data_IF_404929319142
#
_entry.id   IF_404929319142
#
_cell.length_a   1.000
_cell.length_b   1.000
_cell.length_c   1.000
_cell.angle_alpha   90.00
_cell.angle_beta   90.00
_cell.angle_gamma   90.00
#
_symmetry.space_group_name_H-M   'P 1'
#
loop_
_entity.id
_entity.type
_entity.pdbx_description
1 polymer ?
#
# COMPACT_ATOMS: atom_id res chain seq x y z
N UNK A 1 3.25 14.17 10.27
CA UNK A 1 2.47 14.63 9.20
C UNK A 1 1.33 16.07 9.94
N UNK A 2 1.64 15.95 11.47
CA UNK A 2 0.76 17.44 11.54
C UNK A 2 1.85 19.06 11.40
N UNK A 3 2.78 18.71 11.75
CA UNK A 3 3.37 19.58 11.66
C UNK A 3 4.36 20.61 11.07
N UNK A 4 3.74 20.33 9.84
CA UNK A 4 4.25 20.62 8.36
C UNK A 4 3.09 21.83 8.35
N UNK A 5 2.01 21.63 8.53
CA UNK A 5 0.55 22.83 8.09
C UNK A 5 0.84 23.96 8.51
N UNK A 6 0.94 25.15 7.70
CA UNK A 6 0.73 25.89 8.25
C UNK A 6 -0.50 26.95 8.55
N UNK A 7 -1.30 26.15 8.58
CA UNK A 7 -2.93 26.74 9.25
C UNK A 7 -3.34 25.32 10.01
N UNK A 8 -4.05 25.60 11.45
CA UNK A 8 -4.73 24.67 12.08
C UNK A 8 -5.35 24.04 11.49
N UNK A 9 -5.27 22.77 11.32
CA UNK A 9 -5.93 21.79 10.69
C UNK A 9 -6.49 20.96 11.92
N UNK A 10 -7.68 20.58 11.67
CA UNK A 10 -8.53 19.46 12.53
C UNK A 10 -8.82 17.88 11.71
N UNK A 11 -8.08 17.16 11.96
CA UNK A 11 -8.26 15.86 11.44
C UNK A 11 -9.87 14.76 12.51
N UNK A 12 -10.51 14.66 11.55
CA UNK A 12 -11.70 13.77 12.04
C UNK A 12 -11.32 12.28 11.73
N UNK A 13 -11.33 11.11 12.70
CA UNK A 13 -11.34 9.57 12.10
C UNK A 13 -12.91 9.36 11.60
N UNK A 14 -13.41 9.62 11.68
CA UNK A 14 -14.54 9.51 11.12
C UNK A 14 -15.07 8.06 11.27
N UNK A 15 -14.56 7.44 12.58
CA UNK A 15 -15.45 6.39 13.01
C UNK A 15 -16.36 5.98 12.78
N UNK A 16 -16.72 4.54 12.35
CA UNK A 16 -18.37 3.90 12.07
C UNK A 16 -18.55 3.78 13.39
N UNK A 17 -20.04 4.15 13.60
CA UNK A 17 -20.71 3.51 14.89
C UNK A 17 -21.43 2.48 14.43
N UNK A 18 -21.73 1.77 13.63
CA UNK A 18 -22.77 0.68 13.88
C UNK A 18 -22.15 -0.19 12.87
N UNK A 19 -21.68 -1.33 14.09
CA UNK A 19 -20.83 -2.75 13.72
C UNK A 19 -21.54 -3.97 12.37
N UNK A 20 -22.53 -3.60 12.14
CA UNK A 20 -23.71 -4.37 11.29
C UNK A 20 -22.95 -4.96 9.97
N UNK A 21 -22.56 -3.71 9.37
CA UNK A 21 -21.81 -3.95 8.18
C UNK A 21 -20.60 -5.02 7.78
N UNK A 22 -20.13 -4.73 9.20
CA UNK A 22 -18.72 -5.08 9.45
C UNK A 22 -18.94 -6.78 9.55
N UNK A 23 -20.17 -6.78 10.66
CA UNK A 23 -20.32 -8.18 11.39
C UNK A 23 -20.71 -9.03 10.20
N UNK A 24 -21.73 -8.65 9.54
CA UNK A 24 -22.35 -9.48 8.64
C UNK A 24 -21.96 -9.91 7.30
N UNK A 25 -20.88 -9.05 6.90
CA UNK A 25 -19.94 -9.30 5.99
C UNK A 25 -18.78 -10.78 6.75
N UNK A 26 -18.38 -10.25 7.90
CA UNK A 26 -17.56 -11.53 8.41
C UNK A 26 -17.94 -12.63 8.50
N UNK A 27 -19.51 -12.99 8.57
CA UNK A 27 -20.03 -14.25 9.08
C UNK A 27 -20.11 -14.38 7.79
N UNK A 28 -20.55 -13.95 6.88
CA UNK A 28 -20.57 -14.29 5.31
C UNK A 28 -19.46 -15.31 4.73
N UNK A 29 -18.53 -14.48 4.60
CA UNK A 29 -16.94 -14.84 4.23
C UNK A 29 -16.26 -15.97 4.58
N UNK A 30 -16.64 -16.08 6.63
CA UNK A 30 -15.58 -16.21 7.04
C UNK A 30 -14.83 -17.88 7.02
N UNK A 31 -15.48 -18.24 6.24
CA UNK A 31 -15.03 -19.90 5.66
C UNK A 31 -13.73 -19.67 4.95
N UNK A 32 -13.59 -18.60 4.16
CA UNK A 32 -12.01 -19.13 3.55
C UNK A 32 -10.92 -18.26 4.26
N UNK A 33 -10.95 -18.28 5.74
CA UNK A 33 -10.28 -18.24 6.90
C UNK A 33 -10.02 -19.46 7.60
N UNK A 34 -11.41 -20.75 7.12
CA UNK A 34 -11.36 -22.07 8.04
C UNK A 34 -9.68 -22.96 7.98
N UNK A 35 -8.99 -22.32 7.34
CA UNK A 35 -7.76 -23.35 7.00
C UNK A 35 -6.95 -22.31 7.84
N UNK A 36 -6.69 -21.36 8.47
CA UNK A 36 -5.98 -20.51 9.42
C UNK A 36 -6.30 -20.80 10.72
N UNK A 37 -5.04 -21.32 11.77
CA UNK A 37 -4.89 -21.21 13.18
C UNK A 37 -4.90 -19.59 13.74
N UNK A 38 -4.04 -19.04 13.28
CA UNK A 38 -3.27 -17.61 13.29
C UNK A 38 -3.21 -16.98 12.60
N UNK A 39 -3.84 -15.72 12.98
CA UNK A 39 -4.42 -14.31 11.83
C UNK A 39 -3.73 -12.97 12.28
N UNK A 40 -3.17 -12.79 11.39
CA UNK A 40 -2.25 -11.37 11.99
C UNK A 40 -4.03 -10.22 11.44
N UNK A 41 -4.23 -9.68 12.30
CA UNK A 41 -5.25 -8.72 12.15
C UNK A 41 -4.94 -7.25 11.80
N UNK A 42 -5.42 -6.42 10.88
CA UNK A 42 -5.33 -4.95 10.80
C UNK A 42 -6.39 -4.49 10.17
N UNK A 43 -6.56 -3.31 10.64
CA UNK A 43 -7.98 -2.47 10.72
C UNK A 43 -7.54 -0.98 10.17
N UNK A 44 -8.80 -0.68 9.10
CA UNK A 44 -8.59 0.73 8.92
C UNK A 44 -9.31 1.46 10.23
N UNK A 45 -8.42 2.99 10.56
CA UNK A 45 -9.39 3.61 11.67
C UNK A 45 -10.48 3.87 11.80
N UNK A 46 -11.83 3.69 10.59
CA UNK A 46 -13.03 4.12 10.76
C UNK A 46 -13.73 2.66 11.33
N UNK A 47 -13.28 1.59 11.20
CA UNK A 47 -13.38 0.29 12.36
C UNK A 47 -12.99 -0.10 13.55
N UNK A 48 -11.68 0.78 13.72
CA UNK A 48 -11.04 0.68 14.60
C UNK A 48 -11.80 -0.02 16.09
N UNK A 49 -13.21 0.75 16.21
CA UNK A 49 -13.82 0.20 17.62
C UNK A 49 -14.61 -0.48 17.82
N UNK A 50 -14.54 -1.35 16.44
CA UNK A 50 -15.36 -2.76 16.31
C UNK A 50 -14.09 -3.83 16.20
N UNK A 51 -12.62 -3.58 16.59
CA UNK A 51 -11.95 -4.61 16.59
C UNK A 51 -11.94 -5.65 16.95
N UNK A 52 -12.69 -5.56 18.45
CA UNK A 52 -12.74 -6.26 19.74
C UNK A 52 -13.64 -7.87 19.56
N UNK A 53 -14.99 -7.08 18.58
CA UNK A 53 -16.05 -7.77 17.72
C UNK A 53 -15.41 -8.50 17.11
N UNK A 54 -14.76 -7.98 16.58
CA UNK A 54 -13.84 -8.96 14.85
C UNK A 54 -13.33 -10.25 16.06
N UNK A 55 -12.31 -10.03 16.75
CA UNK A 55 -11.47 -10.71 17.43
C UNK A 55 -12.35 -11.81 18.49
N UNK A 56 -13.61 -11.42 18.91
CA UNK A 56 -14.00 -12.31 19.60
C UNK A 56 -14.97 -13.62 18.44
N UNK A 57 -15.72 -12.77 17.11
CA UNK A 57 -16.21 -13.75 16.32
C UNK A 57 -15.38 -14.57 15.98
N UNK A 58 -13.86 -14.36 15.57
CA UNK A 58 -13.17 -15.37 14.94
C UNK A 58 -12.72 -16.01 15.96
N UNK A 59 -12.19 -15.68 17.11
CA UNK A 59 -12.33 -16.80 18.39
C UNK A 59 -13.03 -18.20 18.07
N UNK A 60 -14.21 -17.84 18.44
CA UNK A 60 -15.61 -18.58 18.14
C UNK A 60 -15.92 -19.61 16.93
N UNK A 61 -14.57 -19.26 16.16
CA UNK A 61 -14.71 -20.36 15.43
C UNK A 61 -13.41 -20.66 14.66
N UNK A 62 -12.53 -20.86 16.21
CA UNK A 62 -11.70 -21.49 16.21
C UNK A 62 -9.95 -20.78 16.07
N UNK A 63 -10.05 -19.40 15.20
CA UNK A 63 -9.30 -18.51 14.65
C UNK A 63 -8.56 -17.61 15.73
N UNK A 64 -7.03 -17.83 15.89
CA UNK A 64 -6.59 -16.50 16.95
C UNK A 64 -6.33 -15.86 16.43
N UNK A 65 -6.69 -14.38 16.42
CA UNK A 65 -5.92 -13.34 15.80
C UNK A 65 -5.41 -12.65 16.81
N UNK A 66 -3.92 -12.00 16.11
CA UNK A 66 -2.44 -11.27 16.83
C UNK A 66 -2.81 -9.42 15.86
N UNK A 67 -2.98 -8.69 17.05
CA UNK A 67 -2.86 -7.21 16.83
C UNK A 67 -1.23 -6.77 17.09
N UNK A 68 -0.86 -6.22 16.07
CA UNK A 68 0.60 -5.29 16.24
C UNK A 68 0.15 -4.18 17.18
N UNK A 69 1.16 -3.31 18.06
CA UNK A 69 1.67 -2.29 18.27
C UNK A 69 1.60 -1.25 17.54
N UNK A 70 1.48 -0.11 17.69
CA UNK A 70 1.14 1.04 16.67
C UNK A 70 3.08 1.47 16.75
N UNK A 71 3.03 2.09 15.02
CA UNK A 71 4.39 2.69 15.37
C UNK A 71 4.12 3.83 14.36
N UNK A 72 4.62 4.87 14.10
CA UNK A 72 4.51 6.03 12.90
C UNK A 72 4.15 5.44 11.82
N UNK A 73 3.76 5.75 11.53
CA UNK A 73 2.22 6.79 11.65
C UNK A 73 0.96 6.53 12.26
N UNK A 74 1.05 5.36 12.12
CA UNK A 74 -0.34 4.56 13.29
C UNK A 74 -0.37 4.91 14.53
N UNK A 75 -1.30 5.37 14.72
CA UNK A 75 -1.47 5.76 16.25
C UNK A 75 -2.12 4.60 17.47
N UNK A 76 -2.67 3.59 16.67
CA UNK A 76 -3.55 2.46 17.81
C UNK A 76 -3.02 0.90 17.33
N UNK A 77 -3.47 0.11 18.19
CA UNK A 77 -3.39 -0.75 18.31
C UNK A 77 -3.79 -1.71 16.79
N UNK A 78 -3.07 -2.61 15.76
CA UNK A 78 -4.39 -3.30 14.75
C UNK A 78 -4.35 -2.24 13.83
N UNK A 79 -4.04 -0.85 13.67
CA UNK A 79 -4.42 -0.11 12.65
C UNK A 79 -3.72 -0.27 11.61
N UNK A 80 -4.16 -0.40 10.20
CA UNK A 80 -3.23 -0.04 9.47
C UNK A 80 -3.40 1.38 8.12
N UNK A 81 -2.63 1.86 7.24
CA UNK A 81 -3.11 2.39 6.27
C UNK A 81 -2.71 1.90 4.73
N UNK A 82 -3.15 2.37 4.12
CA UNK A 82 -2.81 1.78 2.96
C UNK A 82 -0.95 1.56 2.18
N UNK A 83 -0.42 2.15 3.04
CA UNK A 83 1.48 2.50 2.89
C UNK A 83 1.79 2.50 4.01
N UNK A 84 1.16 1.56 5.14
CA UNK A 84 2.01 1.29 6.42
C UNK A 84 1.12 0.12 7.24
N UNK A 85 2.12 -1.01 7.26
CA UNK A 85 1.83 -2.25 7.57
C UNK A 85 2.38 -2.71 8.67
N UNK A 86 3.90 -2.18 9.05
CA UNK A 86 5.04 -2.10 10.05
C UNK A 86 4.36 -3.52 10.89
N UNK A 87 3.16 -3.10 12.22
CA UNK A 87 3.04 -3.61 13.01
C UNK A 87 2.74 -4.93 12.60
N UNK A 88 1.91 -4.79 11.70
CA UNK A 88 1.00 -6.76 10.79
C UNK A 88 2.20 -7.51 10.49
N UNK A 89 3.25 -6.74 9.53
CA UNK A 89 4.49 -7.39 8.69
C UNK A 89 5.06 -8.39 10.51
N UNK A 90 5.53 -7.30 11.16
CA UNK A 90 6.19 -7.73 12.48
C UNK A 90 6.04 -9.19 12.38
N UNK A 91 4.41 -9.35 12.88
CA UNK A 91 3.68 -10.29 13.60
C UNK A 91 4.33 -12.02 12.61
N UNK A 92 4.79 -12.03 11.27
CA UNK A 92 4.66 -12.88 10.50
C UNK A 92 4.91 -14.23 10.54
N UNK A 93 6.36 -14.61 11.70
CA UNK A 93 6.63 -15.45 12.07
C UNK A 93 5.78 -16.43 12.93
N UNK A 94 4.70 -15.41 13.56
CA UNK A 94 3.72 -16.02 14.26
C UNK A 94 2.05 -16.46 13.86
N UNK A 95 2.02 -16.19 12.37
CA UNK A 95 0.55 -16.28 11.89
C UNK A 95 1.11 -17.01 10.65
N UNK A 96 -0.45 -17.74 10.09
CA UNK A 96 -0.77 -18.48 9.23
C UNK A 96 -0.82 -17.52 8.11
N UNK A 97 -1.56 -16.35 8.04
CA UNK A 97 -2.31 -15.21 7.19
C UNK A 97 -2.77 -14.43 8.13
N UNK A 98 -3.24 -13.20 7.27
CA UNK A 98 -3.19 -11.68 7.07
C UNK A 98 -4.77 -11.45 6.70
N UNK A 99 -5.71 -11.13 7.42
CA UNK A 99 -6.79 -10.41 7.16
C UNK A 99 -6.87 -8.53 7.61
N UNK A 100 -7.27 -8.30 6.26
CA UNK A 100 -7.02 -6.51 6.82
C UNK A 100 -9.16 -5.91 6.83
N UNK A 101 -9.22 -5.86 7.42
CA UNK A 101 -10.54 -4.67 7.36
C UNK A 101 -10.49 -3.42 6.95
N UNK A 102 -10.80 -3.30 5.72
CA UNK A 102 -10.79 -1.79 5.23
C UNK A 102 -10.94 -2.54 3.48
N UNK A 103 -10.55 -1.29 2.62
CA UNK A 103 -10.98 -1.50 0.69
C UNK A 103 -9.74 -2.34 0.47
N UNK A 104 -10.01 -3.19 -0.94
CA UNK A 104 -9.74 -3.82 -1.26
C UNK A 104 -7.77 -3.71 -1.48
N UNK A 105 -7.86 -2.16 -1.66
CA UNK A 105 -6.59 -1.56 -1.93
C UNK A 105 -5.94 -1.69 -0.66
N UNK A 106 -6.39 -1.77 0.88
CA UNK A 106 -5.71 -2.08 1.83
C UNK A 106 -5.55 -3.19 1.99
N UNK A 107 -5.81 -4.56 1.33
CA UNK A 107 -5.35 -5.72 1.67
C UNK A 107 -4.62 -6.42 0.25
N UNK A 108 -4.54 -5.39 -0.83
CA UNK A 108 -3.27 -5.47 -2.13
C UNK A 108 -1.89 -4.63 -1.74
N UNK A 109 -1.77 -3.81 -0.98
CA UNK A 109 -1.00 -3.25 -0.54
C UNK A 109 -0.07 -3.98 1.02
N UNK A 110 -0.63 -4.66 1.92
CA UNK A 110 -0.39 -5.42 2.65
C UNK A 110 0.15 -6.73 1.42
N UNK A 111 -0.65 -7.74 1.00
CA UNK A 111 0.03 -8.93 0.05
C UNK A 111 0.65 -8.34 -1.14
N UNK A 112 1.03 -7.21 -1.25
CA UNK A 112 2.38 -6.83 -1.83
C UNK A 112 4.29 -6.86 -1.06
N UNK A 113 3.93 -7.04 -0.10
CA UNK A 113 4.92 -7.13 0.94
C UNK A 113 5.64 -8.30 1.75
N UNK A 114 4.22 -9.38 1.40
CA UNK A 114 4.41 -10.74 2.13
C UNK A 114 4.63 -11.75 1.30
N UNK A 115 4.88 -12.87 1.58
CA UNK A 115 4.32 -14.12 0.76
C UNK A 115 3.34 -14.83 1.36
N UNK A 116 2.68 -14.35 2.86
CA UNK A 116 1.54 -15.21 3.54
C UNK A 116 0.20 -14.76 2.48
N UNK A 117 -0.63 -15.90 2.71
CA UNK A 117 -2.03 -15.41 2.55
C UNK A 117 -2.97 -14.19 2.85
N UNK A 118 -3.22 -13.47 1.85
CA UNK A 118 -3.58 -11.75 2.26
C UNK A 118 -5.02 -11.83 2.15
N UNK A 119 -6.22 -11.35 3.35
CA UNK A 119 -7.75 -11.54 2.68
C UNK A 119 -7.45 -9.66 3.20
N UNK A 120 -8.95 -9.51 2.32
CA UNK A 120 -9.45 -7.99 3.30
C UNK A 120 -11.20 -8.33 2.99
N UNK A 121 -11.67 -8.01 4.28
CA UNK A 121 -13.19 -7.53 4.47
C UNK A 121 -13.56 -6.45 4.32
N UNK A 122 -13.87 -5.78 3.15
CA UNK A 122 -14.83 -4.35 2.72
C UNK A 122 -16.02 -4.89 3.26
N UNK A 123 -16.31 -3.67 4.31
CA UNK A 123 -17.69 -3.92 5.15
C UNK A 123 -18.50 -2.69 4.76
N UNK A 124 -18.24 -1.97 3.54
CA UNK A 124 -19.17 -1.20 2.49
C UNK A 124 -19.49 -1.91 1.50
N UNK A 125 -18.89 -3.01 1.03
CA UNK A 125 -19.30 -3.46 -0.03
C UNK A 125 -19.64 -5.00 0.51
N UNK A 126 -19.77 -5.45 1.25
CA UNK A 126 -20.41 -7.00 2.02
C UNK A 126 -19.18 -7.44 1.58
N UNK A 127 -18.12 -7.74 1.33
CA UNK A 127 -17.39 -8.57 0.55
C UNK A 127 -15.81 -9.23 1.96
N UNK A 128 -15.57 -10.33 2.09
CA UNK A 128 -14.44 -11.21 2.35
C UNK A 128 -13.89 -11.86 1.11
N UNK A 129 -13.09 -11.62 0.87
CA UNK A 129 -12.30 -12.86 -0.37
C UNK A 129 -10.70 -12.37 0.04
N UNK A 130 -9.74 -13.70 -0.43
CA UNK A 130 -7.86 -13.77 -0.44
C UNK A 130 -7.67 -13.10 -1.61
N UNK A 131 -6.80 -12.44 -1.46
CA UNK A 131 -5.88 -12.09 -2.59
C UNK A 131 -4.87 -12.34 -3.21
N UNK A 132 -4.55 -13.83 -3.27
CA UNK A 132 -3.29 -13.93 -4.24
C UNK A 132 -2.89 -14.25 -5.17
N UNK A 133 -3.89 -14.47 -5.60
CA UNK A 133 -3.88 -14.82 -7.08
C UNK A 133 -4.14 -13.15 -7.49
N UNK A 134 -4.72 -12.47 -7.58
CA UNK A 134 -4.56 -10.99 -7.78
C UNK A 134 -3.16 -9.98 -7.55
N UNK A 135 -2.71 -10.61 -6.29
CA UNK A 135 -1.15 -10.40 -5.83
C UNK A 135 -0.26 -10.91 -7.03
N UNK A 136 -0.37 -11.68 -7.57
CA UNK A 136 0.31 -12.31 -8.17
C UNK A 136 0.44 -11.59 -9.67
N UNK A 137 -0.82 -11.61 -10.31
CA UNK A 137 -1.22 -11.02 -11.16
C UNK A 137 -0.37 -9.48 -11.43
N UNK A 138 -0.78 -9.17 -10.51
CA UNK A 138 -0.53 -7.74 -10.14
C UNK A 138 1.21 -7.58 -10.27
N UNK A 139 2.25 -8.52 -9.46
CA UNK A 139 3.60 -8.06 -9.45
C UNK A 139 4.09 -8.86 -10.82
N UNK A 140 2.97 -9.44 -11.73
CA UNK A 140 3.83 -9.71 -13.10
C UNK A 140 3.51 -8.73 -14.02
N UNK A 141 2.65 -8.37 -13.58
CA UNK A 141 2.27 -6.70 -14.37
C UNK A 141 3.40 -5.51 -14.16
N UNK A 142 3.80 -5.60 -12.78
CA UNK A 142 4.51 -4.40 -12.19
C UNK A 142 6.01 -4.75 -12.90
N UNK A 143 6.37 -6.17 -12.84
CA UNK A 143 7.49 -6.50 -13.01
C UNK A 143 7.61 -5.81 -14.72
N UNK A 144 6.55 -5.89 -15.61
CA UNK A 144 6.42 -5.36 -16.88
C UNK A 144 6.88 -4.10 -16.78
N UNK A 145 6.13 -3.46 -16.44
CA UNK A 145 5.93 -1.92 -15.93
C UNK A 145 7.99 -1.30 -15.91
N UNK A 146 8.23 -1.99 -15.40
CA UNK A 146 9.95 -2.09 -14.42
C UNK A 146 10.57 -2.44 -15.86
N UNK A 147 10.53 -3.22 -16.81
CA UNK A 147 11.36 -3.61 -17.99
C UNK A 147 10.69 -2.72 -19.05
N UNK A 148 9.76 -2.00 -19.50
CA UNK A 148 9.44 -1.08 -20.20
C UNK A 148 9.99 0.47 -19.91
N UNK A 149 10.06 0.20 -18.67
CA UNK A 149 10.83 1.68 -18.32
C UNK A 149 12.30 1.76 -18.35
N UNK A 150 13.12 0.64 -18.80
CA UNK A 150 14.60 0.49 -19.34
C UNK A 150 14.72 1.06 -20.04
N UNK A 151 14.33 1.42 -21.16
CA UNK A 151 13.89 1.91 -21.98
C UNK A 151 13.96 3.18 -22.08
N UNK A 152 13.37 3.93 -21.45
CA UNK A 152 13.27 5.41 -20.78
C UNK A 152 14.02 6.47 -20.91
N UNK A 153 14.50 7.56 -21.43
CA UNK A 153 15.40 8.59 -21.63
C UNK A 153 15.07 9.88 -20.62
N UNK A 154 13.84 9.84 -20.34
CA UNK A 154 13.33 11.15 -20.10
C UNK A 154 11.86 10.53 -19.18
N UNK A 155 12.32 11.09 -17.67
CA UNK A 155 11.79 10.66 -16.68
C UNK A 155 11.44 11.33 -15.84
N UNK A 156 10.37 11.62 -15.29
CA UNK A 156 9.39 12.16 -14.34
C UNK A 156 9.45 12.14 -13.12
N UNK A 157 9.54 12.43 -11.67
CA UNK A 157 9.37 11.83 -10.32
C UNK A 157 8.23 13.38 -10.23
N UNK A 158 7.24 12.11 -9.35
CA UNK A 158 5.99 12.92 -9.02
C UNK A 158 6.60 12.88 -7.51
N UNK A 159 6.19 14.26 -7.23
CA UNK A 159 5.82 14.93 -5.37
C UNK A 159 5.05 15.63 -5.61
N UNK A 160 3.88 14.81 -4.34
CA UNK A 160 2.57 15.43 -4.01
C UNK A 160 2.83 16.72 -2.89
N UNK A 161 2.02 17.92 -2.58
CA UNK A 161 2.31 18.38 -1.69
C UNK A 161 1.38 17.83 -0.71
N UNK A 162 0.42 17.55 -0.79
CA UNK A 162 -0.61 16.85 0.12
C UNK A 162 0.27 16.43 1.19
N UNK A 163 -0.24 16.53 2.63
CA UNK A 163 0.15 16.15 3.79
C UNK A 163 0.36 14.50 4.01
N UNK A 164 1.74 14.22 4.53
CA UNK A 164 1.72 12.70 4.55
C UNK A 164 2.19 12.51 2.96
N UNK A 165 2.33 12.96 1.84
CA UNK A 165 2.92 12.44 0.64
C UNK A 165 4.49 13.41 0.35
N UNK A 166 4.64 14.46 0.76
CA UNK A 166 5.62 15.12 0.36
C UNK A 166 6.77 14.64 0.52
N UNK A 167 7.84 14.34 -0.38
CA UNK A 167 8.55 14.03 -0.33
C UNK A 167 10.17 13.80 -1.01
N UNK A 168 10.24 15.11 -1.14
CA UNK A 168 11.28 15.78 -1.83
C UNK A 168 12.84 15.32 -1.60
N UNK A 169 12.73 15.03 -0.34
CA UNK A 169 14.37 14.31 -0.34
C UNK A 169 14.37 12.98 -1.33
N UNK A 170 13.45 12.19 -1.07
CA UNK A 170 13.37 10.90 -1.81
C UNK A 170 13.43 11.05 -3.69
N UNK A 171 12.36 12.08 -3.78
CA UNK A 171 12.44 12.72 -5.39
C UNK A 171 14.14 13.31 -5.61
N UNK A 172 14.70 13.78 -4.88
CA UNK A 172 15.70 14.62 -5.11
C UNK A 172 17.23 13.51 -5.03
N UNK A 173 17.17 11.95 -4.57
CA UNK A 173 18.16 11.07 -4.65
C UNK A 173 17.63 10.54 -5.59
N UNK A 174 16.41 10.24 -6.06
CA UNK A 174 16.19 9.36 -6.97
C UNK A 174 16.18 10.18 -8.58
N UNK A 175 15.99 11.13 -8.21
CA UNK A 175 16.82 12.22 -9.55
C UNK A 175 18.82 12.12 -10.03
N UNK A 176 18.55 11.91 -8.90
CA UNK A 176 20.12 11.93 -8.81
C UNK A 176 20.82 10.23 -9.71
N UNK A 177 19.92 9.74 -8.90
CA UNK A 177 19.99 8.46 -9.25
C UNK A 177 20.28 8.10 -10.80
N UNK A 178 18.83 8.73 -11.65
CA UNK A 178 18.71 8.73 -12.74
C UNK A 178 19.26 9.13 -13.57
N UNK A 179 19.77 10.63 -13.06
CA UNK A 179 21.27 11.05 -13.91
C UNK A 179 22.34 10.51 -13.93
N UNK A 180 22.64 9.84 -13.42
CA UNK A 180 23.62 8.93 -12.61
C UNK A 180 23.62 7.92 -13.88
N UNK A 181 22.77 7.37 -14.06
CA UNK A 181 22.59 6.44 -15.22
C UNK A 181 22.67 7.00 -17.15
N UNK A 182 22.33 8.43 -16.83
CA UNK A 182 22.43 8.57 -18.32
C UNK A 182 21.16 9.11 -18.76
N UNK A 183 20.08 8.71 -17.51
CA UNK A 183 18.91 9.29 -18.52
C UNK A 183 18.26 10.75 -17.85
N UNK A 184 17.54 11.86 -18.60
CA UNK A 184 17.06 13.01 -18.49
C UNK A 184 15.89 12.89 -17.10
N UNK A 185 16.09 13.53 -15.82
CA UNK A 185 15.03 13.33 -14.97
C UNK A 185 14.31 15.07 -14.64
N UNK A 186 13.14 14.61 -14.46
CA UNK A 186 12.21 16.58 -14.15
C UNK A 186 11.72 15.83 -12.43
N UNK A 187 11.62 16.79 -12.02
CA UNK A 187 10.62 16.72 -10.61
C UNK A 187 9.41 17.38 -11.31
N UNK A 188 8.09 16.90 -10.63
CA UNK A 188 6.64 16.98 -11.22
C UNK A 188 6.09 17.38 -9.29
N UNK A 189 6.40 18.43 -8.97
CA UNK A 189 5.34 19.16 -7.76
C UNK A 189 4.06 19.37 -8.08
N UNK A 190 2.86 18.17 -7.68
CA UNK A 190 1.32 18.75 -7.88
C UNK A 190 1.03 18.41 -6.91
N UNK A 191 -0.47 19.21 -6.48
CA UNK A 191 -1.19 19.01 -5.68
C UNK A 191 -2.53 17.61 -5.83
N UNK A 192 -2.96 17.40 -7.57
CA UNK A 192 -3.51 16.17 -7.85
C UNK A 192 -2.44 15.57 -8.79
N UNK A 193 -2.26 14.30 -8.77
CA UNK A 193 -1.81 13.98 -9.86
C UNK A 193 -2.69 13.89 -10.65
N UNK A 194 -2.48 14.18 -11.95
CA UNK A 194 -3.34 14.20 -13.17
C UNK A 194 -2.66 13.19 -14.27
N UNK A 195 -3.69 11.99 -14.44
CA UNK A 195 -2.74 11.38 -15.55
C UNK A 195 -3.03 11.91 -16.73
N UNK A 196 -4.01 12.72 -17.23
CA UNK A 196 -3.86 14.05 -18.89
C UNK A 196 -2.07 14.52 -18.59
N UNK A 197 -2.30 15.19 -17.57
CA UNK A 197 -1.16 16.12 -17.21
C UNK A 197 0.46 15.25 -17.62
N UNK A 198 -0.12 13.97 -17.34
CA UNK A 198 1.63 13.51 -16.72
C UNK A 198 1.72 12.52 -18.78
N UNK A 199 0.55 12.21 -19.33
CA UNK A 199 0.85 11.98 -21.14
C UNK A 199 1.18 13.16 -21.76
N UNK A 200 0.43 14.73 -21.53
CA UNK A 200 0.87 15.31 -22.19
C UNK A 200 2.57 16.00 -21.88
N UNK A 201 3.36 15.67 -20.82
CA UNK A 201 4.20 16.19 -20.15
C UNK A 201 5.65 15.89 -21.50
N UNK A 202 5.17 14.72 -22.04
CA UNK A 202 6.11 14.00 -23.22
C UNK A 202 7.71 13.74 -22.83
N UNK A 203 7.62 13.21 -21.51
CA UNK A 203 7.99 12.30 -20.27
C UNK A 203 7.67 10.17 -20.76
N UNK A 204 8.75 9.80 -20.77
CA UNK A 204 8.35 8.27 -21.18
C UNK A 204 8.57 7.25 -19.71
N UNK A 205 8.47 7.77 -18.97
CA UNK A 205 8.33 6.86 -17.55
C UNK A 205 8.53 7.48 -16.15
N UNK A 206 7.39 7.37 -15.73
CA UNK A 206 7.45 8.25 -14.22
C UNK A 206 7.91 7.56 -13.27
N UNK A 207 7.93 7.71 -11.63
CA UNK A 207 8.59 7.51 -10.36
C UNK A 207 7.74 8.17 -9.62
N UNK A 208 6.99 7.31 -8.74
CA UNK A 208 5.85 8.15 -8.27
C UNK A 208 6.18 7.99 -6.27
N UNK A 209 6.88 9.17 -5.92
CA UNK A 209 6.87 9.74 -4.49
C UNK A 209 5.62 9.69 -3.88
N UNK A 210 4.61 10.11 -4.25
CA UNK A 210 3.46 10.25 -3.68
C UNK A 210 2.71 9.05 -3.16
N UNK A 211 1.60 8.77 -3.56
CA UNK A 211 0.65 7.31 -3.04
C UNK A 211 1.15 6.63 -3.43
N UNK A 212 0.82 5.35 -2.85
CA UNK A 212 1.03 4.20 -4.12
C UNK A 212 0.16 3.88 -4.89
N UNK A 213 -1.19 4.21 -4.33
CA UNK A 213 -2.52 3.66 -4.69
C UNK A 213 -2.18 4.09 -6.11
N UNK A 214 -1.26 5.40 -6.48
CA UNK A 214 -1.31 5.81 -8.13
C UNK A 214 -0.46 4.92 -8.78
N UNK A 215 0.60 4.22 -8.22
CA UNK A 215 0.95 3.00 -9.41
C UNK A 215 0.60 1.51 -8.94
N UNK A 216 -0.44 1.67 -8.07
CA UNK A 216 -0.92 0.15 -7.96
C UNK A 216 -2.07 0.52 -8.98
N UNK A 217 -3.30 1.08 -8.30
CA UNK A 217 -4.67 0.90 -8.79
C UNK A 217 -4.79 1.95 -10.34
N UNK A 218 -4.16 2.93 -10.17
CA UNK A 218 -4.42 3.93 -11.20
C UNK A 218 -3.62 4.14 -12.33
N UNK A 219 -2.47 2.92 -12.30
CA UNK A 219 -1.42 2.76 -13.47
C UNK A 219 -2.27 2.39 -14.55
N UNK A 220 -3.47 1.10 -14.28
CA UNK A 220 -4.23 1.29 -15.76
C UNK A 220 -4.64 2.12 -16.17
N UNK A 221 -5.05 3.40 -15.94
CA UNK A 221 -5.41 4.88 -16.58
C UNK A 221 -4.70 5.58 -17.99
N UNK A 222 -3.17 5.02 -17.50
CA UNK A 222 -1.82 5.49 -18.25
C UNK A 222 -1.32 4.58 -18.70
N UNK A 223 -0.59 4.46 -20.02
CA UNK A 223 -0.22 4.12 -20.63
C UNK A 223 1.23 3.47 -20.18
N UNK A 224 2.29 4.83 -20.02
CA UNK A 224 3.30 5.10 -18.97
C UNK A 224 3.63 4.43 -18.28
N UNK A 225 5.24 3.73 -17.85
CA UNK A 225 5.34 3.30 -16.66
C UNK A 225 5.13 4.52 -15.64
N UNK A 226 4.22 3.96 -14.38
CA UNK A 226 4.36 5.21 -13.36
C UNK A 226 5.44 4.32 -11.72
N UNK A 227 6.21 3.87 -11.93
CA UNK A 227 6.79 3.17 -10.97
C UNK A 227 7.00 3.41 -9.33
N UNK A 228 7.21 2.67 -8.46
CA UNK A 228 7.19 2.54 -6.87
C UNK A 228 8.90 3.19 -6.63
N UNK A 229 9.15 4.23 -6.15
CA UNK A 229 10.92 4.13 -5.68
C UNK A 229 11.37 2.89 -5.58
N UNK A 230 10.77 1.63 -5.09
CA UNK A 230 12.03 0.35 -4.80
C UNK A 230 11.65 0.15 -6.81
N UNK A 231 10.79 0.26 -7.13
CA UNK A 231 10.59 -0.69 -8.82
C UNK A 231 11.75 0.54 -9.44
N UNK A 232 12.27 1.76 -9.00
CA UNK A 232 12.88 2.36 -9.99
C UNK A 232 14.44 2.14 -10.00
N UNK A 233 15.17 1.53 -8.60
CA UNK A 233 15.56 1.07 -8.00
C UNK A 233 16.27 -0.22 -8.35
N UNK A 234 14.94 -0.64 -8.90
CA UNK A 234 15.62 -2.62 -9.79
C UNK A 234 15.56 -1.98 -10.80
N UNK A 235 14.89 -1.12 -11.14
CA UNK A 235 15.19 -0.80 -12.81
C UNK A 235 16.41 0.12 -13.25
N UNK A 236 17.55 0.22 -11.88
CA UNK A 236 18.76 1.09 -12.31
C UNK A 236 19.63 0.19 -11.70
N UNK A 237 19.17 -1.11 -11.38
CA UNK A 237 20.12 -2.04 -11.04
C UNK A 237 20.94 -1.90 -9.80
N UNK A 238 19.86 -1.26 -8.53
CA UNK A 238 20.79 -1.16 -7.48
C UNK A 238 19.89 -1.88 -6.84
N UNK A 239 18.96 -2.36 -7.32
CA UNK A 239 18.24 -3.49 -6.11
C UNK A 239 17.66 -4.95 -7.24
N UNK A 240 17.34 -6.25 -6.52
CA UNK A 240 17.25 -7.10 -6.71
C UNK A 240 15.60 -7.46 -7.02
N UNK A 241 14.70 -7.47 -7.98
CA UNK A 241 13.23 -7.79 -7.71
C UNK A 241 13.27 -9.17 -6.55
N UNK A 242 13.89 -10.07 -6.18
CA UNK A 242 13.55 -11.01 -5.24
C UNK A 242 14.14 -10.61 -3.82
N UNK A 243 14.89 -9.63 -3.68
CA UNK A 243 15.10 -9.08 -2.13
C UNK A 243 14.35 -7.84 -1.82
N UNK A 244 13.12 -7.41 -2.83
CA UNK A 244 12.71 -6.11 -2.54
C UNK A 244 10.87 -6.26 -2.39
N UNK A 245 10.53 -7.40 -3.85
CA UNK A 245 9.24 -7.87 -3.74
C UNK A 245 8.65 -8.54 -2.35
N UNK A 246 8.02 -8.76 -2.18
CA UNK A 246 7.18 -9.49 -1.09
C UNK A 246 8.04 -8.90 0.58
N UNK A 247 8.30 -7.89 0.71
CA UNK A 247 8.90 -7.30 1.35
C UNK A 247 8.41 -6.34 2.32
N UNK A 248 8.75 -5.38 3.81
CA UNK A 248 8.48 -4.43 3.39
C UNK A 248 9.03 -3.14 3.47
N UNK A 249 9.87 -3.45 1.97
CA UNK A 249 10.70 -2.29 1.85
C UNK A 249 9.83 -1.98 0.11
N UNK A 250 9.66 -3.13 -0.33
CA UNK A 250 8.52 -2.83 -1.86
C UNK A 250 7.33 -1.35 -1.50
N UNK A 251 6.83 -0.88 -0.83
CA UNK A 251 5.99 0.14 -0.63
C UNK A 251 6.59 0.98 0.04
N UNK A 252 8.22 0.67 0.55
CA UNK A 252 8.65 2.15 1.32
C UNK A 252 8.52 2.81 -0.06
N UNK A 253 8.08 4.18 0.45
CA UNK A 253 7.75 5.92 -0.28
C UNK A 253 9.84 6.39 0.01
N UNK A 254 10.42 5.39 -0.07
CA UNK A 254 11.67 6.34 0.31
C UNK A 254 12.73 5.45 -0.41
N UNK A 255 13.72 6.47 -0.49
CA UNK A 255 15.81 5.64 -1.01
C UNK A 255 16.49 5.41 -0.56
#
# INVERSE_FOLDING_TARGET
FLDEDPMPVLYLECRRVDPEPLLRSLERGMSVLDRHKRIGLGVTVQWLDHLDXVKLLLKGCGVITLTGPPTRPLRYEGQVLGCAYQPLLQLSNKIDGYLVIGSRFHGLGLGLQTEKPTYYLDPELGVLDGLNAEVERLLRSRYGYIERAQEARKMGIIVSVKPGQLRMQCAMKLKXLXEXAGRRAEILIMDDVSMEMLRDSGLEAFINTACPRLSIEDQARIELPLLLPAEALIMLGRARWGEVVRSPRYLAMEV
#
